data_IF_673941486996
#
_entry.id   IF_673941486996
#
_cell.length_a   1.000
_cell.length_b   1.000
_cell.length_c   1.000
_cell.angle_alpha   90.00
_cell.angle_beta   90.00
_cell.angle_gamma   90.00
#
_symmetry.space_group_name_H-M   'P 1'
#
loop_
_entity.id
_entity.type
_entity.pdbx_description
1 polymer ?
#
# COMPACT_ATOMS: atom_id res chain seq x y z
N UNK A 1 18.35 -53.10 -70.98
CA UNK A 1 18.69 -53.06 -68.95
C UNK A 1 19.11 -51.56 -69.03
N UNK A 2 18.35 -50.42 -68.47
CA UNK A 2 19.25 -49.27 -67.88
C UNK A 2 18.14 -48.69 -67.18
N UNK A 3 18.53 -48.99 -65.49
CA UNK A 3 17.29 -48.05 -64.30
C UNK A 3 17.18 -46.75 -64.77
N UNK A 4 16.03 -45.91 -64.75
CA UNK A 4 16.31 -44.59 -63.99
C UNK A 4 15.73 -44.53 -62.88
N UNK A 5 16.71 -44.02 -61.70
CA UNK A 5 16.11 -43.60 -60.60
C UNK A 5 15.75 -42.26 -60.78
N UNK A 6 14.74 -41.82 -60.04
CA UNK A 6 14.22 -40.44 -59.73
C UNK A 6 13.90 -40.06 -58.96
N UNK A 7 14.94 -39.48 -58.17
CA UNK A 7 14.66 -39.09 -56.71
C UNK A 7 13.92 -38.35 -56.28
N UNK A 8 13.05 -38.16 -55.06
CA UNK A 8 11.90 -37.77 -55.11
C UNK A 8 12.84 -36.21 -54.24
N UNK A 9 12.41 -34.58 -54.68
CA UNK A 9 13.18 -33.84 -53.50
C UNK A 9 12.16 -33.61 -52.86
N UNK A 10 12.34 -33.77 -51.19
CA UNK A 10 11.63 -33.10 -50.58
C UNK A 10 11.84 -31.66 -49.92
N UNK A 11 11.05 -30.73 -50.46
CA UNK A 11 11.12 -29.46 -49.90
C UNK A 11 10.44 -29.28 -48.90
N UNK A 12 11.63 -28.94 -47.69
CA UNK A 12 11.24 -28.38 -46.14
C UNK A 12 10.98 -27.10 -46.32
N UNK A 13 9.62 -26.52 -46.31
CA UNK A 13 9.49 -25.24 -45.86
C UNK A 13 10.08 -25.31 -44.76
N UNK A 14 10.96 -24.07 -44.87
CA UNK A 14 11.65 -23.18 -43.62
C UNK A 14 10.07 -22.38 -43.57
N UNK A 15 9.92 -22.41 -41.87
CA UNK A 15 8.79 -21.33 -41.68
C UNK A 15 9.84 -20.51 -41.59
N UNK A 16 9.09 -18.88 -41.91
CA UNK A 16 10.01 -17.44 -42.10
C UNK A 16 9.18 -16.94 -40.86
N UNK A 17 8.44 -17.36 -39.30
CA UNK A 17 7.82 -16.62 -38.45
C UNK A 17 9.12 -16.41 -37.54
N UNK A 18 9.88 -16.64 -37.75
CA UNK A 18 11.28 -16.21 -36.49
C UNK A 18 11.86 -14.77 -36.78
N UNK A 19 12.09 -13.96 -37.80
CA UNK A 19 12.78 -13.45 -38.06
C UNK A 19 12.16 -11.63 -37.20
N UNK A 20 10.94 -11.19 -37.40
CA UNK A 20 10.70 -10.35 -36.98
C UNK A 20 10.05 -10.12 -35.82
N UNK A 21 9.61 -11.30 -34.89
CA UNK A 21 9.34 -10.95 -33.96
C UNK A 21 10.66 -11.08 -33.06
N UNK A 22 11.37 -11.19 -33.21
CA UNK A 22 12.95 -10.86 -32.57
C UNK A 22 13.49 -9.88 -32.53
N UNK A 23 13.14 -9.14 -33.52
CA UNK A 23 13.83 -7.52 -33.56
C UNK A 23 12.26 -6.31 -32.89
N UNK A 24 10.92 -6.74 -32.91
CA UNK A 24 10.27 -6.58 -32.21
C UNK A 24 10.72 -6.38 -30.34
N UNK A 25 10.63 -7.55 -30.15
CA UNK A 25 11.37 -7.59 -28.88
C UNK A 25 12.59 -7.37 -27.71
N UNK A 26 14.20 -7.04 -29.05
CA UNK A 26 14.24 -6.50 -28.27
C UNK A 26 14.55 -5.06 -28.83
N UNK A 27 13.84 -4.46 -29.57
CA UNK A 27 13.33 -2.75 -29.66
C UNK A 27 12.61 -2.14 -28.59
N UNK A 28 11.73 -3.08 -27.45
CA UNK A 28 11.28 -3.33 -26.49
C UNK A 28 12.32 -3.34 -25.38
N UNK A 29 12.77 -4.14 -25.08
CA UNK A 29 13.91 -5.13 -24.34
C UNK A 29 14.60 -3.10 -24.25
N UNK A 30 15.40 -2.51 -25.46
CA UNK A 30 16.12 -1.99 -25.65
C UNK A 30 15.47 -0.48 -24.90
N UNK A 31 13.82 -0.40 -25.59
CA UNK A 31 13.19 0.60 -24.76
C UNK A 31 12.86 0.47 -22.93
N UNK A 32 13.35 -0.57 -22.12
CA UNK A 32 13.52 -0.93 -21.23
C UNK A 32 14.90 -0.17 -20.23
N UNK A 33 15.51 -0.61 -20.92
CA UNK A 33 16.87 -0.67 -20.75
C UNK A 33 18.25 0.17 -21.67
N UNK A 34 17.66 1.26 -21.85
CA UNK A 34 18.36 2.26 -22.68
C UNK A 34 19.61 1.81 -23.72
N UNK A 35 18.89 0.93 -24.27
CA UNK A 35 19.53 0.04 -25.44
C UNK A 35 20.37 -1.24 -25.29
N UNK A 36 19.93 -1.51 -24.19
CA UNK A 36 21.06 -2.97 -23.30
C UNK A 36 20.11 -4.06 -23.65
N UNK A 37 18.87 -3.78 -24.53
CA UNK A 37 17.99 -5.21 -24.43
C UNK A 37 18.28 -6.57 -24.43
N UNK A 38 19.88 -6.45 -25.63
CA UNK A 38 20.46 -7.56 -26.37
C UNK A 38 21.22 -8.50 -24.87
N UNK A 39 21.43 -7.72 -23.93
CA UNK A 39 22.47 -8.09 -23.04
C UNK A 39 21.45 -8.72 -21.64
N UNK A 40 20.00 -7.72 -21.54
CA UNK A 40 19.01 -8.25 -20.91
C UNK A 40 18.30 -9.64 -21.34
N UNK A 41 18.30 -9.82 -22.55
CA UNK A 41 17.92 -11.02 -23.11
C UNK A 41 18.53 -12.63 -23.08
N UNK A 42 19.77 -11.68 -22.84
CA UNK A 42 21.23 -12.63 -22.62
C UNK A 42 21.03 -13.42 -21.47
N UNK A 43 20.38 -12.78 -20.18
CA UNK A 43 20.49 -12.62 -18.97
C UNK A 43 19.13 -13.69 -18.43
N UNK A 44 17.98 -12.82 -19.76
CA UNK A 44 17.07 -13.99 -19.03
C UNK A 44 16.89 -15.58 -19.60
N UNK A 45 17.86 -15.92 -20.60
CA UNK A 45 18.26 -17.11 -21.69
C UNK A 45 18.15 -17.65 -20.56
N UNK A 46 19.62 -17.30 -19.61
CA UNK A 46 20.53 -17.74 -19.05
C UNK A 46 19.48 -19.07 -17.94
N UNK A 47 19.97 -20.03 -18.03
CA UNK A 47 19.05 -20.98 -16.85
C UNK A 47 18.71 -20.88 -15.33
N UNK A 48 19.88 -20.03 -14.59
CA UNK A 48 20.07 -20.20 -13.54
C UNK A 48 19.50 -18.52 -13.14
N UNK A 49 19.37 -17.55 -14.36
CA UNK A 49 18.99 -16.43 -13.69
C UNK A 49 18.13 -16.41 -12.41
N UNK A 50 17.94 -15.26 -12.07
CA UNK A 50 17.19 -14.67 -11.04
C UNK A 50 15.89 -13.45 -11.76
N UNK A 51 14.87 -14.07 -11.63
CA UNK A 51 13.93 -13.48 -12.59
C UNK A 51 13.29 -12.18 -12.01
N UNK A 52 13.43 -12.47 -10.49
CA UNK A 52 13.05 -11.39 -9.44
C UNK A 52 13.81 -10.43 -9.45
N UNK A 53 15.11 -10.47 -9.50
CA UNK A 53 16.47 -9.65 -9.38
C UNK A 53 16.28 -8.91 -11.01
N UNK A 54 16.18 -9.68 -11.98
CA UNK A 54 16.29 -8.81 -12.84
C UNK A 54 15.18 -7.99 -13.21
N UNK A 55 14.21 -8.23 -12.87
CA UNK A 55 12.85 -7.61 -12.35
C UNK A 55 12.90 -6.42 -11.98
N UNK A 56 13.64 -6.71 -10.56
CA UNK A 56 13.52 -4.99 -9.64
C UNK A 56 14.80 -4.20 -10.67
N UNK A 57 15.64 -4.99 -11.15
CA UNK A 57 16.76 -4.67 -11.68
C UNK A 57 16.31 -3.11 -12.70
N UNK A 58 15.19 -3.71 -13.85
CA UNK A 58 14.68 -2.40 -14.52
C UNK A 58 13.94 -1.87 -13.63
N UNK A 59 12.89 -2.15 -13.11
CA UNK A 59 12.04 -1.34 -12.74
C UNK A 59 12.41 -0.29 -11.66
N UNK A 60 13.85 -0.19 -11.18
CA UNK A 60 14.59 0.93 -10.82
C UNK A 60 15.80 1.63 -11.35
N UNK A 61 15.49 1.03 -13.15
CA UNK A 61 16.07 1.44 -14.13
C UNK A 61 15.24 3.28 -14.70
N UNK A 62 16.37 4.19 -14.89
CA UNK A 62 16.34 5.72 -15.38
C UNK A 62 14.84 5.57 -16.47
N UNK A 63 15.16 4.43 -17.47
CA UNK A 63 13.97 4.66 -18.60
C UNK A 63 12.52 3.84 -18.29
N UNK A 64 12.58 2.76 -17.31
CA UNK A 64 11.45 2.41 -16.76
C UNK A 64 10.91 3.67 -16.10
N UNK A 65 11.57 4.52 -15.20
CA UNK A 65 11.03 5.74 -14.68
C UNK A 65 10.69 6.69 -15.44
N UNK A 66 10.92 7.24 -16.50
CA UNK A 66 10.85 8.09 -17.75
C UNK A 66 9.39 7.58 -18.34
N UNK A 67 9.19 6.33 -18.62
CA UNK A 67 8.37 5.71 -19.11
C UNK A 67 6.72 5.68 -17.84
N UNK A 68 7.15 5.93 -16.95
CA UNK A 68 6.45 5.51 -15.96
C UNK A 68 5.52 7.12 -15.76
N UNK A 69 6.93 8.13 -15.94
CA UNK A 69 6.51 10.02 -15.56
C UNK A 69 6.26 10.01 -16.49
N UNK A 70 6.29 9.73 -17.87
CA UNK A 70 5.29 10.09 -19.22
C UNK A 70 3.79 9.33 -19.28
N UNK A 71 3.57 8.35 -18.58
CA UNK A 71 2.23 7.56 -18.72
C UNK A 71 1.50 8.69 -17.51
N UNK A 72 1.99 9.07 -16.49
CA UNK A 72 1.64 9.66 -15.87
C UNK A 72 1.23 11.15 -16.16
N UNK A 73 2.36 11.72 -16.58
CA UNK A 73 2.27 13.04 -16.74
C UNK A 73 1.76 13.60 -18.54
N UNK A 74 1.67 12.38 -19.05
CA UNK A 74 1.16 12.23 -20.55
C UNK A 74 -0.68 12.97 -20.55
N UNK A 75 -1.01 14.17 -21.40
CA UNK A 75 -2.27 14.54 -21.38
C UNK A 75 -2.93 13.65 -22.27
N UNK A 76 -3.43 13.31 -21.15
CA UNK A 76 -4.77 12.64 -21.52
C UNK A 76 -5.97 14.16 -21.97
N UNK A 77 -6.80 13.85 -22.90
CA UNK A 77 -7.11 15.23 -23.31
C UNK A 77 -8.09 16.05 -23.20
N UNK A 78 -8.71 15.47 -21.53
CA UNK A 78 -9.48 15.58 -20.85
C UNK A 78 -8.62 16.40 -18.96
N UNK A 79 -7.41 16.77 -19.25
CA UNK A 79 -6.66 17.72 -18.39
C UNK A 79 -6.02 16.31 -17.48
N UNK A 80 -5.75 16.80 -16.40
CA UNK A 80 -5.22 15.78 -15.12
C UNK A 80 -6.69 15.80 -14.54
N UNK A 81 -6.93 14.13 -15.02
CA UNK A 81 -7.80 13.04 -14.31
C UNK A 81 -7.44 13.02 -12.87
N UNK A 82 -7.86 14.38 -11.67
CA UNK A 82 -7.91 14.08 -10.37
C UNK A 82 -9.08 12.73 -9.62
N UNK A 83 -8.37 11.94 -9.41
CA UNK A 83 -8.60 10.74 -9.19
C UNK A 83 -9.93 10.76 -8.09
N UNK A 84 -10.85 11.04 -8.47
CA UNK A 84 -12.36 11.52 -7.67
C UNK A 84 -12.91 10.28 -7.27
N UNK A 85 -12.54 9.24 -8.10
CA UNK A 85 -12.53 7.50 -7.48
C UNK A 85 -12.05 7.16 -7.23
N UNK A 86 -12.07 5.71 -5.78
CA UNK A 86 -11.53 4.37 -5.60
C UNK A 86 -10.93 3.58 -6.51
N UNK A 87 -10.04 3.39 -6.84
CA UNK A 87 -9.63 2.37 -7.62
C UNK A 87 -9.45 0.99 -7.10
N UNK A 88 -10.58 0.02 -7.12
CA UNK A 88 -10.26 -1.43 -6.70
C UNK A 88 -9.50 -2.10 -7.30
N UNK A 89 -9.43 -2.00 -8.50
CA UNK A 89 -8.30 -2.85 -9.13
C UNK A 89 -6.74 -2.49 -9.12
N UNK A 90 -6.73 -1.31 -8.72
CA UNK A 90 -5.55 -1.43 -8.31
C UNK A 90 -4.64 -1.69 -6.97
N UNK A 91 -5.72 -1.75 -6.09
CA UNK A 91 -4.92 -2.90 -4.80
C UNK A 91 -5.97 -4.04 -5.26
N UNK A 92 -6.03 -4.84 -6.04
CA UNK A 92 -6.32 -5.93 -6.51
C UNK A 92 -7.84 -6.18 -5.93
N UNK A 93 -8.44 -5.56 -5.57
CA UNK A 93 -10.00 -6.08 -5.81
C UNK A 93 -10.70 -6.32 -7.23
N UNK A 94 -11.69 -7.38 -6.95
CA UNK A 94 -12.52 -7.44 -8.43
C UNK A 94 -13.73 -6.45 -8.32
N UNK A 95 -13.94 -6.21 -9.58
CA UNK A 95 -14.58 -4.60 -9.75
C UNK A 95 -15.91 -4.64 -9.01
N UNK A 96 -16.51 -5.98 -8.99
CA UNK A 96 -18.11 -6.26 -8.16
C UNK A 96 -17.57 -5.59 -6.96
N UNK A 97 -16.69 -5.94 -6.12
CA UNK A 97 -16.21 -5.05 -5.07
C UNK A 97 -17.17 -3.50 -4.85
N UNK A 98 -16.92 -2.67 -5.99
CA UNK A 98 -17.61 -1.78 -5.62
C UNK A 98 -19.01 -1.22 -6.05
N UNK A 99 -19.72 -2.24 -5.59
CA UNK A 99 -21.14 -2.79 -5.87
C UNK A 99 -21.90 -2.96 -4.61
N UNK A 100 -20.76 -3.30 -3.59
CA UNK A 100 -21.48 -2.93 -2.23
C UNK A 100 -21.23 -2.53 -1.09
N UNK A 101 -21.51 -2.37 0.16
CA UNK A 101 -21.63 -1.25 0.87
C UNK A 101 -19.98 -2.02 1.45
N UNK A 102 -19.38 -1.33 2.76
CA UNK A 102 -18.00 -1.26 2.80
C UNK A 102 -18.08 -2.49 4.10
N UNK A 103 -19.19 -2.75 4.95
CA UNK A 103 -19.02 -3.86 5.30
C UNK A 103 -19.38 -5.23 5.24
N UNK A 104 -20.44 -5.13 4.45
CA UNK A 104 -20.00 -6.46 3.10
C UNK A 104 -18.93 -6.80 2.44
N UNK A 105 -17.86 -5.85 1.76
CA UNK A 105 -17.13 -5.59 1.14
C UNK A 105 -15.98 -6.14 2.09
N UNK A 106 -15.94 -5.96 3.19
CA UNK A 106 -15.25 -6.02 4.27
C UNK A 106 -14.93 -7.59 4.29
N UNK A 107 -16.07 -8.15 5.07
CA UNK A 107 -16.13 -9.34 5.17
C UNK A 107 -16.26 -10.57 3.51
N UNK A 108 -16.07 -10.09 2.81
CA UNK A 108 -16.41 -10.93 1.80
C UNK A 108 -14.70 -10.42 1.04
N UNK A 109 -14.38 -9.58 1.03
CA UNK A 109 -12.83 -9.32 -0.03
C UNK A 109 -11.62 -8.71 0.79
N UNK A 110 -12.04 -8.27 1.73
CA UNK A 110 -10.90 -7.96 2.52
C UNK A 110 -10.09 -9.10 3.97
N UNK A 111 -11.34 -9.52 4.91
CA UNK A 111 -10.64 -10.45 5.95
C UNK A 111 -9.58 -11.27 5.61
N UNK A 112 -10.21 -12.30 4.73
CA UNK A 112 -9.14 -13.30 4.46
C UNK A 112 -7.30 -12.31 3.80
N UNK A 113 -7.90 -11.40 3.80
CA UNK A 113 -6.47 -11.00 2.96
C UNK A 113 -5.71 -10.32 3.88
N UNK A 114 -6.16 -10.30 4.75
CA UNK A 114 -5.15 -9.18 6.07
C UNK A 114 -4.85 -10.46 7.28
N UNK A 115 -4.79 -11.57 6.95
CA UNK A 115 -4.04 -12.17 8.01
C UNK A 115 -4.18 -11.80 9.34
N UNK A 116 -3.39 -11.43 9.65
CA UNK A 116 -2.65 -11.05 11.24
C UNK A 116 -3.43 -9.74 11.68
N UNK A 117 -3.33 -9.24 10.69
CA UNK A 117 -4.81 -8.05 10.90
C UNK A 117 -5.96 -7.67 10.39
N UNK A 118 -6.73 -9.31 10.81
CA UNK A 118 -7.75 -8.95 9.99
C UNK A 118 -8.69 -8.60 11.24
N UNK A 119 -8.28 -9.33 12.40
CA UNK A 119 -9.61 -9.09 13.54
C UNK A 119 -8.95 -7.74 14.22
N UNK A 120 -7.82 -6.98 14.30
CA UNK A 120 -7.66 -5.68 14.48
C UNK A 120 -8.50 -4.72 13.85
N UNK A 121 -8.58 -4.99 12.29
CA UNK A 121 -9.28 -3.93 11.85
C UNK A 121 -11.18 -4.04 11.85
N UNK A 122 -11.30 -5.67 11.91
CA UNK A 122 -12.47 -5.41 12.74
C UNK A 122 -13.47 -4.65 13.49
N UNK A 123 -12.22 -4.94 14.80
CA UNK A 123 -12.78 -3.95 16.29
C UNK A 123 -12.38 -2.81 15.54
N UNK A 124 -11.38 -2.04 15.02
CA UNK A 124 -11.49 -0.81 14.72
C UNK A 124 -12.60 -0.69 13.55
N UNK A 125 -13.36 -1.08 13.05
CA UNK A 125 -14.32 -0.29 12.36
C UNK A 125 -15.88 -0.23 12.59
N UNK A 126 -15.56 -1.69 14.24
CA UNK A 126 -17.04 -2.17 15.07
C UNK A 126 -16.88 -0.62 15.85
N UNK A 127 -15.76 -0.22 16.53
CA UNK A 127 -15.70 1.02 17.41
C UNK A 127 -15.92 2.17 16.52
N UNK A 128 -15.50 2.16 15.03
CA UNK A 128 -15.93 3.77 14.27
C UNK A 128 -17.21 3.95 13.90
N UNK A 129 -17.95 2.69 14.05
CA UNK A 129 -19.31 2.63 13.63
C UNK A 129 -20.52 3.45 15.18
N UNK A 130 -19.63 4.11 16.13
CA UNK A 130 -20.36 4.67 16.79
C UNK A 130 -19.94 6.25 16.42
N UNK A 131 -19.30 6.32 15.61
CA UNK A 131 -18.90 7.62 14.74
C UNK A 131 -19.61 7.75 13.61
N UNK A 132 -20.70 9.23 13.15
CA UNK A 132 -21.64 9.02 11.96
C UNK A 132 -20.68 9.65 11.08
N UNK A 133 -19.41 10.86 11.43
CA UNK A 133 -19.08 11.16 9.91
C UNK A 133 -17.12 11.19 10.54
N UNK A 134 -17.19 10.11 10.44
CA UNK A 134 -15.48 9.99 10.74
C UNK A 134 -14.55 10.39 10.38
N UNK A 135 -13.81 11.41 11.53
CA UNK A 135 -12.25 12.12 10.69
C UNK A 135 -11.11 10.90 11.74
N UNK A 136 -10.78 10.41 10.16
CA UNK A 136 -9.80 9.30 10.67
C UNK A 136 -8.05 9.95 10.04
N UNK A 137 -7.25 9.81 10.58
CA UNK A 137 -6.08 10.22 10.69
C UNK A 137 -4.93 8.95 10.66
N UNK A 138 -4.24 9.10 9.67
CA UNK A 138 -3.16 7.69 9.28
C UNK A 138 -1.92 8.09 9.17
N UNK A 139 -0.50 7.34 9.94
CA UNK A 139 0.66 7.81 9.84
C UNK A 139 1.17 6.48 9.37
N UNK A 140 2.21 6.45 8.10
CA UNK A 140 2.43 5.17 6.92
C UNK A 140 1.24 5.34 6.19
N UNK A 141 1.21 5.29 5.09
CA UNK A 141 0.01 5.32 4.37
C UNK A 141 0.54 3.92 3.21
N UNK A 142 -0.51 3.71 2.01
CA UNK A 142 -0.32 2.57 1.17
C UNK A 142 1.09 2.66 0.24
N UNK A 143 1.73 1.65 0.70
CA UNK A 143 2.89 1.39 0.23
C UNK A 143 2.92 0.64 -1.27
N UNK A 144 2.50 -0.88 -1.19
CA UNK A 144 2.49 -1.73 -2.16
C UNK A 144 1.56 -2.53 -2.78
N UNK A 145 0.54 -1.75 -3.38
CA UNK A 145 -0.47 -2.50 -4.15
C UNK A 145 -0.63 -3.50 -3.83
N UNK A 146 -1.83 -4.39 -4.08
CA UNK A 146 -2.30 -5.66 -3.73
C UNK A 146 -1.47 -6.74 -2.58
N UNK A 147 -0.39 -6.00 -2.10
CA UNK A 147 0.30 -6.54 -0.79
C UNK A 147 -1.06 -6.54 0.68
N UNK A 148 -1.89 -7.31 0.60
CA UNK A 148 -2.40 -7.68 2.02
C UNK A 148 -2.15 -8.17 3.08
N UNK A 149 -1.60 -8.74 2.82
CA UNK A 149 -1.09 -9.53 4.23
C UNK A 149 0.25 -9.40 4.50
N UNK A 150 0.87 -8.30 3.62
CA UNK A 150 2.35 -7.42 4.40
C UNK A 150 2.02 -6.20 4.84
N UNK A 151 0.85 -5.28 4.12
CA UNK A 151 0.84 -4.14 4.53
C UNK A 151 -0.24 -3.55 4.74
N UNK A 152 -1.27 -4.70 4.94
CA UNK A 152 -2.74 -4.04 5.24
C UNK A 152 -4.01 -3.53 3.96
N UNK A 153 -2.95 -2.62 3.21
CA UNK A 153 -3.58 -1.27 2.44
C UNK A 153 -4.54 -0.73 3.16
N UNK A 154 -4.25 -0.62 4.47
CA UNK A 154 -5.28 0.47 5.52
C UNK A 154 -5.94 1.57 4.63
N UNK A 155 -4.75 2.39 3.78
CA UNK A 155 -5.29 3.67 3.54
C UNK A 155 -6.78 3.51 2.75
N UNK A 156 -6.63 2.64 1.80
CA UNK A 156 -7.78 1.91 0.99
C UNK A 156 -9.13 1.61 1.71
N UNK A 157 -8.77 0.66 2.90
CA UNK A 157 -9.75 0.55 3.97
C UNK A 157 -10.84 1.57 4.74
N UNK A 158 -9.86 3.20 4.94
CA UNK A 158 -10.29 3.98 5.39
C UNK A 158 -10.99 4.76 4.78
N UNK A 159 -10.54 4.89 3.42
CA UNK A 159 -11.25 5.58 2.54
C UNK A 159 -12.37 5.00 1.70
N UNK A 160 -12.50 3.40 1.94
CA UNK A 160 -14.08 2.98 1.58
C UNK A 160 -14.97 3.34 2.84
N UNK A 161 -14.31 2.93 4.05
CA UNK A 161 -15.08 3.47 4.74
C UNK A 161 -15.70 4.81 5.05
N UNK A 162 -14.75 5.32 5.08
CA UNK A 162 -15.29 7.68 4.94
C UNK A 162 -16.27 7.71 4.08
N UNK A 163 -15.73 7.06 2.84
CA UNK A 163 -16.66 7.38 1.61
C UNK A 163 -18.51 7.27 2.39
N UNK A 164 -18.64 5.87 3.08
CA UNK A 164 -20.13 5.53 3.07
C UNK A 164 -20.45 6.51 4.41
N UNK A 165 -19.43 6.78 5.27
CA UNK A 165 -19.85 7.28 6.46
C UNK A 165 -20.27 9.46 5.99
N UNK A 166 -19.37 9.69 4.76
CA UNK A 166 -19.45 10.75 4.61
C UNK A 166 -17.95 11.74 5.35
N UNK A 167 -17.13 10.62 5.88
CA UNK A 167 -16.34 11.03 6.65
C UNK A 167 -14.92 11.78 5.96
N UNK A 168 -13.92 12.32 6.52
CA UNK A 168 -13.39 12.00 5.81
C UNK A 168 -11.40 11.76 6.14
N UNK A 169 -10.27 11.38 5.63
CA UNK A 169 -8.99 10.40 5.98
C UNK A 169 -8.15 11.45 5.45
N UNK A 170 -7.22 11.85 6.44
CA UNK A 170 -5.57 12.37 6.35
C UNK A 170 -4.80 11.50 6.15
N UNK A 171 -3.86 10.72 5.34
CA UNK A 171 -2.60 10.08 5.45
C UNK A 171 -1.67 10.84 5.19
N UNK A 172 -0.40 10.43 5.94
CA UNK A 172 0.56 11.07 6.53
C UNK A 172 1.97 10.15 5.90
N UNK A 173 3.32 10.30 5.07
CA UNK A 173 4.01 9.52 4.66
C UNK A 173 5.17 10.25 4.19
N UNK A 174 6.28 9.96 4.75
CA UNK A 174 7.52 10.61 4.10
C UNK A 174 8.05 10.23 2.79
N UNK A 175 7.51 9.22 2.68
CA UNK A 175 8.05 8.86 1.32
C UNK A 175 6.90 8.82 -0.01
N UNK A 176 7.65 10.16 -0.92
CA UNK A 176 6.73 10.15 -2.13
C UNK A 176 6.43 8.90 -3.41
N UNK A 177 6.52 8.30 -2.80
CA UNK A 177 6.37 6.88 -3.62
C UNK A 177 4.93 5.88 -3.23
N UNK A 178 5.56 6.21 -1.82
CA UNK A 178 4.06 5.80 -0.98
C UNK A 178 2.66 6.94 -1.09
N UNK A 179 3.16 7.86 -0.82
CA UNK A 179 2.14 9.34 -1.24
C UNK A 179 1.04 9.40 -2.75
N UNK A 180 2.09 8.74 -3.26
CA UNK A 180 1.48 8.48 -4.90
C UNK A 180 0.76 7.66 -5.07
N UNK A 181 0.87 6.33 -4.51
CA UNK A 181 0.10 5.13 -4.33
C UNK A 181 -1.08 4.91 -3.95
N UNK A 182 -1.09 5.86 -2.63
CA UNK A 182 -2.41 6.01 -1.91
C UNK A 182 -3.43 6.88 -2.95
N UNK A 183 -2.84 7.97 -3.57
CA UNK A 183 -3.61 9.21 -4.25
C UNK A 183 -4.12 8.39 -5.98
N UNK A 184 -3.91 7.22 -6.16
CA UNK A 184 -3.82 6.73 -7.23
C UNK A 184 -5.18 5.54 -6.42
N UNK A 185 -4.87 4.94 -5.12
CA UNK A 185 -5.87 4.14 -4.98
C UNK A 185 -7.10 4.42 -4.06
N UNK A 186 -6.80 5.55 -3.75
CA UNK A 186 -8.30 6.46 -3.00
C UNK A 186 -9.07 7.19 -3.79
N UNK A 187 -10.18 7.88 -3.35
CA UNK A 187 -10.67 8.79 -3.62
C UNK A 187 -10.82 10.15 -2.87
N UNK A 188 -11.68 11.28 -3.36
CA UNK A 188 -11.23 12.95 -3.02
C UNK A 188 -12.00 12.80 -1.72
N UNK A 189 -12.33 11.93 -0.76
CA UNK A 189 -12.60 11.87 0.91
C UNK A 189 -10.87 11.49 1.67
N UNK A 190 -9.86 11.10 1.33
CA UNK A 190 -9.23 11.00 1.36
C UNK A 190 -7.59 12.12 0.98
N UNK A 191 -6.78 12.47 1.86
CA UNK A 191 -6.19 13.79 1.53
C UNK A 191 -5.14 13.10 2.09
N UNK A 192 -4.07 13.24 1.13
CA UNK A 192 -2.40 12.48 1.53
C UNK A 192 -1.16 13.86 1.82
N UNK A 193 -0.44 13.79 3.09
CA UNK A 193 0.16 14.74 3.45
C UNK A 193 1.69 14.03 2.93
N UNK A 194 2.62 14.53 2.42
CA UNK A 194 4.18 14.27 1.70
C UNK A 194 4.91 14.91 2.90
N UNK A 195 5.00 14.50 4.55
CA UNK A 195 6.16 15.46 5.41
C UNK A 195 6.30 14.41 6.94
N UNK A 196 6.86 14.93 7.54
CA UNK A 196 7.42 14.20 8.72
C UNK A 196 5.61 14.06 9.79
N UNK A 197 5.75 12.94 10.01
CA UNK A 197 4.09 12.74 11.15
C UNK A 197 4.26 13.21 11.99
N UNK A 198 5.39 13.47 12.89
CA UNK A 198 5.43 14.30 14.22
C UNK A 198 4.85 15.40 14.15
N UNK A 199 5.46 16.10 13.11
CA UNK A 199 5.31 17.20 12.86
C UNK A 199 4.17 17.84 12.37
N UNK A 200 3.64 16.60 11.45
CA UNK A 200 2.04 16.65 10.74
C UNK A 200 1.00 16.80 11.98
N UNK A 201 0.95 16.23 13.00
CA UNK A 201 0.01 15.85 13.74
C UNK A 201 0.17 16.80 14.86
N UNK A 202 1.30 17.58 15.19
CA UNK A 202 0.92 19.06 16.53
C UNK A 202 0.82 19.87 15.38
N UNK A 203 0.76 19.90 14.06
CA UNK A 203 0.73 21.02 13.23
C UNK A 203 -1.15 21.19 13.24
N UNK A 204 -1.73 20.01 12.52
CA UNK A 204 -2.72 19.68 12.76
C UNK A 204 -3.52 19.75 14.14
N UNK A 205 -3.29 19.47 15.42
CA UNK A 205 -3.45 19.83 16.55
C UNK A 205 -3.72 21.39 16.63
N UNK A 206 -2.23 21.75 16.84
CA UNK A 206 -2.64 23.22 16.15
C UNK A 206 -3.76 24.36 15.79
N UNK A 207 -4.00 24.19 14.62
CA UNK A 207 -4.58 24.41 13.63
C UNK A 207 -6.38 23.74 14.06
N UNK A 208 -5.74 23.47 15.31
CA UNK A 208 -7.57 22.86 15.64
C UNK A 208 -8.30 22.34 15.10
N UNK A 209 -7.84 20.81 14.14
CA UNK A 209 -8.40 20.49 13.16
C UNK A 209 -8.50 18.95 14.51
N UNK A 210 -9.63 19.23 14.81
CA UNK A 210 -9.77 17.79 15.75
C UNK A 210 -11.22 18.01 16.38
N UNK A 211 -11.71 17.19 17.09
CA UNK A 211 -11.34 15.93 17.60
C UNK A 211 -11.12 14.50 15.95
N UNK A 212 -10.08 13.86 16.14
CA UNK A 212 -10.02 12.57 15.30
C UNK A 212 -10.95 11.49 16.13
N UNK A 213 -11.79 10.74 15.29
CA UNK A 213 -12.67 9.87 15.18
C UNK A 213 -11.31 8.64 15.34
N UNK A 214 -10.42 8.42 14.65
CA UNK A 214 -9.43 7.74 14.77
C UNK A 214 -8.39 8.06 14.22
N UNK A 215 -7.56 7.87 14.78
CA UNK A 215 -5.69 7.66 14.70
C UNK A 215 -5.26 6.39 14.87
N UNK A 216 -4.31 5.99 13.60
CA UNK A 216 -4.15 4.98 13.20
C UNK A 216 -2.50 5.38 12.97
N UNK A 217 -1.67 4.32 13.79
CA UNK A 217 -0.38 5.10 14.01
C UNK A 217 0.38 3.36 13.26
N UNK A 218 1.23 4.21 11.76
CA UNK A 218 1.83 2.85 11.45
C UNK A 218 2.82 3.14 10.72
N UNK A 219 3.14 4.57 10.89
CA UNK A 219 5.06 5.14 10.58
C UNK A 219 6.22 4.54 10.97
N UNK A 220 7.09 4.46 10.73
CA UNK A 220 8.57 3.68 11.22
C UNK A 220 8.38 2.50 11.42
N UNK A 221 8.93 1.59 10.24
CA UNK A 221 9.14 0.33 10.45
C UNK A 221 9.83 -0.68 11.81
N UNK A 222 8.95 -1.33 12.16
CA UNK A 222 9.95 -2.26 13.43
C UNK A 222 10.95 -2.65 13.26
N UNK A 223 11.95 -2.22 13.48
CA UNK A 223 13.19 -3.23 13.59
C UNK A 223 13.31 -4.40 14.88
N UNK A 224 13.02 -5.72 14.44
CA UNK A 224 13.41 -6.69 15.42
C UNK A 224 14.46 -6.94 16.33
N UNK A 225 15.63 -6.55 15.92
CA UNK A 225 16.78 -6.21 16.54
C UNK A 225 17.13 -5.18 17.86
N UNK A 226 16.25 -4.25 17.22
CA UNK A 226 16.30 -2.78 17.93
C UNK A 226 14.98 -2.24 17.58
N UNK A 227 14.07 -2.61 18.65
CA UNK A 227 12.09 -2.00 18.58
C UNK A 227 12.36 -0.87 18.90
N UNK A 228 13.54 -0.64 20.25
CA UNK A 228 13.28 0.98 20.44
C UNK A 228 13.05 2.08 19.52
N UNK A 229 13.86 2.65 18.83
CA UNK A 229 13.36 3.77 17.98
C UNK A 229 12.29 3.88 16.97
N UNK A 230 11.73 3.02 16.91
CA UNK A 230 10.37 2.68 16.28
C UNK A 230 8.80 3.14 17.57
N UNK A 231 9.36 2.20 18.67
CA UNK A 231 8.14 2.77 19.93
C UNK A 231 9.09 4.20 20.85
N UNK A 232 9.82 4.53 20.45
CA UNK A 232 9.95 6.04 20.93
C UNK A 232 9.18 6.79 19.79
N UNK A 233 9.82 6.94 18.46
CA UNK A 233 8.95 7.65 17.13
C UNK A 233 7.03 7.67 17.76
N UNK A 234 6.72 6.43 17.93
CA UNK A 234 4.72 6.23 17.67
C UNK A 234 4.83 7.04 19.28
N UNK A 235 5.54 7.39 20.44
CA UNK A 235 5.24 7.84 22.01
C UNK A 235 5.54 9.28 21.15
N UNK A 236 6.05 10.11 20.32
CA UNK A 236 6.37 11.29 19.99
C UNK A 236 5.20 11.80 18.98
N UNK A 237 4.77 10.78 18.41
CA UNK A 237 3.40 10.89 17.54
C UNK A 237 1.81 11.11 18.40
N UNK A 238 2.06 10.75 19.38
CA UNK A 238 0.98 10.41 20.19
C UNK A 238 1.01 11.41 20.83
N UNK A 239 1.75 11.88 21.34
CA UNK A 239 2.29 13.08 21.95
C UNK A 239 1.83 14.35 21.29
N UNK A 240 2.61 14.72 20.00
CA UNK A 240 2.09 15.53 19.03
C UNK A 240 0.38 15.53 18.80
N UNK A 241 -0.10 13.80 18.95
CA UNK A 241 -1.61 13.98 18.03
C UNK A 241 -2.10 14.75 19.39
N UNK A 242 -1.74 14.68 20.46
CA UNK A 242 -2.62 15.22 22.11
C UNK A 242 -3.61 15.93 21.77
N UNK A 243 -3.83 17.32 21.21
CA UNK A 243 -4.73 18.16 20.63
C UNK A 243 -5.70 17.69 19.72
N UNK A 244 -5.91 16.16 18.84
CA UNK A 244 -6.56 15.52 18.29
C UNK A 244 -7.35 14.34 18.95
N UNK A 245 -6.74 14.19 19.88
CA UNK A 245 -7.88 12.87 20.60
C UNK A 245 -8.71 13.47 21.41
N UNK A 246 -9.80 13.20 21.96
CA UNK A 246 -10.67 13.60 22.80
C UNK A 246 -11.75 11.87 23.45
N UNK A 247 -12.29 12.20 24.49
CA UNK A 247 -13.06 10.57 24.97
C UNK A 247 -13.89 10.09 23.98
N UNK A 248 -13.29 8.89 23.46
CA UNK A 248 -13.99 7.99 22.48
C UNK A 248 -13.78 8.33 21.17
N UNK A 249 -12.35 9.21 21.14
CA UNK A 249 -11.37 8.41 19.74
C UNK A 249 -10.75 6.90 20.28
N UNK A 250 -10.46 6.29 18.79
CA UNK A 250 -9.82 5.21 18.96
C UNK A 250 -8.68 5.53 18.59
N UNK A 251 -7.49 4.86 19.23
CA UNK A 251 -5.94 5.05 18.61
C UNK A 251 -5.41 3.55 18.53
N UNK A 252 -4.74 3.37 17.51
CA UNK A 252 -4.42 2.08 17.32
C UNK A 252 -3.20 2.22 16.65
N UNK A 253 -2.02 1.17 17.29
CA UNK A 253 -0.78 1.08 16.60
C UNK A 253 -0.52 -0.32 15.96
N UNK A 254 0.02 0.22 14.69
CA UNK A 254 0.69 -1.72 13.72
C UNK A 254 1.64 -2.20 14.81
N UNK A 255 1.82 -3.05 14.23
CA UNK A 255 2.82 -4.05 14.49
C UNK A 255 3.27 -3.99 16.04
N UNK A 256 2.59 -4.17 16.81
CA UNK A 256 2.66 -4.62 18.87
C UNK A 256 2.97 -5.91 18.59
N UNK A 257 2.45 -6.55 18.48
CA UNK A 257 2.62 -8.22 19.15
C UNK A 257 2.95 -9.09 17.77
N UNK A 258 4.47 -8.63 17.18
CA UNK A 258 5.34 -9.15 16.64
C UNK A 258 6.11 -10.65 17.03
N UNK A 259 6.20 -11.52 16.42
CA UNK A 259 7.06 -12.78 16.70
C UNK A 259 8.71 -12.59 16.07
N UNK A 260 9.39 -12.60 16.70
CA UNK A 260 9.94 -13.67 17.80
C UNK A 260 9.52 -12.32 18.93
N UNK A 261 9.44 -11.22 18.78
CA UNK A 261 9.47 -9.83 19.75
C UNK A 261 8.35 -9.76 21.00
N UNK A 262 7.55 -10.54 20.49
CA UNK A 262 6.20 -10.32 21.53
C UNK A 262 5.73 -9.25 21.80
N UNK A 263 5.05 -8.89 22.88
CA UNK A 263 3.81 -7.34 22.75
C UNK A 263 4.91 -6.52 22.97
N UNK A 264 4.64 -5.45 22.44
CA UNK A 264 5.33 -4.02 22.92
C UNK A 264 5.68 -3.52 21.90
N UNK A 265 6.25 -4.35 20.48
CA UNK A 265 6.78 -3.47 18.95
C UNK A 265 6.97 -1.97 18.91
N UNK A 266 6.05 -1.66 17.99
CA UNK A 266 6.13 -0.20 17.76
C UNK A 266 5.27 0.75 18.72
N UNK A 267 4.52 0.06 19.73
CA UNK A 267 3.61 0.37 20.80
C UNK A 267 3.70 0.67 22.17
N UNK A 268 5.28 -0.10 22.40
CA UNK A 268 5.33 -0.85 24.06
C UNK A 268 5.84 1.05 24.67
N UNK A 269 6.24 1.66 24.69
CA UNK A 269 5.95 3.03 24.93
C UNK A 269 4.51 3.40 25.52
N UNK A 270 3.88 3.74 24.38
CA UNK A 270 2.50 4.13 24.38
C UNK A 270 1.55 3.25 25.09
N UNK A 271 2.01 1.66 24.80
CA UNK A 271 1.02 0.96 25.63
C UNK A 271 1.06 1.23 27.28
N UNK A 272 2.31 1.51 27.97
CA UNK A 272 3.11 1.49 29.16
C UNK A 272 1.78 3.10 29.38
N UNK A 273 1.70 4.11 28.75
CA UNK A 273 1.15 5.20 29.02
C UNK A 273 0.00 5.23 28.78
N UNK A 274 -0.97 4.65 27.99
CA UNK A 274 -2.63 4.46 27.78
C UNK A 274 -2.74 3.33 29.06
N UNK A 275 -2.14 2.61 29.81
CA UNK A 275 -2.44 1.40 30.81
C UNK A 275 -2.19 2.47 31.81
N UNK A 276 -1.41 3.05 32.23
CA UNK A 276 -1.50 4.28 33.03
C UNK A 276 -2.55 5.21 33.44
N UNK A 277 -2.70 6.15 32.21
CA UNK A 277 -4.30 6.75 32.53
C UNK A 277 -5.46 5.73 32.37
N UNK A 278 -5.47 3.95 32.66
CA UNK A 278 -6.57 3.04 32.39
C UNK A 278 -7.21 3.78 31.33
N UNK A 279 -6.71 3.76 29.96
CA UNK A 279 -7.59 4.01 28.20
C UNK A 279 -8.15 2.21 28.38
N UNK A 280 -9.70 2.14 27.49
CA UNK A 280 -9.88 1.01 27.29
C UNK A 280 -9.14 0.61 26.55
N UNK A 281 -8.73 -1.05 26.39
CA UNK A 281 -8.43 -1.80 25.40
C UNK A 281 -9.79 -2.66 24.89
N UNK A 282 -9.41 -2.21 23.44
CA UNK A 282 -10.54 -2.55 22.42
C UNK A 282 -10.34 -4.33 21.98
N UNK A 283 -8.81 -4.54 21.81
CA UNK A 283 -8.22 -5.27 21.37
C UNK A 283 -6.76 -5.24 21.25
N UNK A 284 -6.13 -6.51 21.51
CA UNK A 284 -4.38 -6.73 21.91
C UNK A 284 -3.80 -7.72 21.25
N UNK A 285 -3.68 -7.87 19.86
CA UNK A 285 -2.80 -8.61 18.91
C UNK A 285 -1.50 -8.29 18.38
N UNK A 286 -1.85 -8.23 16.74
CA UNK A 286 -0.59 -7.97 15.99
C UNK A 286 -0.57 -6.41 15.97
N UNK A 287 -2.05 -5.84 15.74
CA UNK A 287 -2.26 -4.62 16.57
C UNK A 287 -2.92 -4.51 17.78
N UNK A 288 -2.44 -3.08 18.14
CA UNK A 288 -3.19 -2.79 19.64
C UNK A 288 -4.25 -1.50 19.21
N UNK A 289 -5.27 -1.80 19.80
CA UNK A 289 -6.69 -0.82 19.68
C UNK A 289 -7.41 -0.42 21.02
N UNK A 290 -7.26 1.17 21.11
CA UNK A 290 -8.00 1.40 22.39
C UNK A 290 -8.44 2.61 22.06
N UNK A 291 -9.66 2.49 23.04
CA UNK A 291 -10.44 3.78 23.42
C UNK A 291 -9.93 4.78 24.14
N UNK A 292 -9.72 6.16 23.96
CA UNK A 292 -9.58 7.26 24.63
C UNK A 292 -10.90 7.33 25.84
N UNK A 293 -10.89 7.21 27.53
CA UNK A 293 -11.56 7.34 28.06
C UNK A 293 -11.44 8.69 28.65
N UNK A 294 -12.45 9.37 29.21
CA UNK A 294 -12.62 10.75 29.50
C UNK A 294 -11.83 11.15 31.14
#
# INVERSE_FOLDING_TARGET
>A
MAETRTSIAKKTGRSTVTGASSAHVLAFLDRLTDGAGKALLTQINNQNADMEAIAREIASGTPVEELAKLARTGTVPDGIAWVTQANYDYVGLPPEAADCDFKSGFDTYLRERLGKRADGFATIFEALDQHETPFIIETGCLRVPRNWDGDGQSTFQFDWYAREKQGRVLTIDVNPQSIDSARRACSSVTSTILNDSVATLDALGASGMGPAALIYLDSFDLDLDNPMPSAIHHAMELMAARRLLAPGTILCIDDFDVAPLGPGGKGLIVDQFLNTIRAEVLYSGYQKVWRISA
#
